data_IF_742010264447
#
_entry.id   IF_742010264447
#
_cell.length_a   1.000
_cell.length_b   1.000
_cell.length_c   1.000
_cell.angle_alpha   90.00
_cell.angle_beta   90.00
_cell.angle_gamma   90.00
#
_symmetry.space_group_name_H-M   'P 1'
#
loop_
_entity.id
_entity.type
_entity.pdbx_description
1 polymer ?
#
# COMPACT_ATOMS: atom_id res chain seq x y z
N UNK A 1 4.02 3.92 -1.23
CA UNK A 1 5.09 3.72 -2.11
C UNK A 1 4.59 4.18 -3.62
N UNK A 2 5.47 4.93 -3.98
CA UNK A 2 4.58 5.40 -5.10
C UNK A 2 5.43 3.84 -6.24
N UNK A 3 4.24 3.85 -7.33
CA UNK A 3 4.63 3.11 -8.58
C UNK A 3 5.99 3.35 -9.32
N UNK A 4 6.55 2.38 -10.09
CA UNK A 4 7.33 2.33 -11.36
C UNK A 4 6.71 1.96 -12.32
N UNK A 5 7.36 2.46 -13.50
CA UNK A 5 7.20 1.68 -14.80
C UNK A 5 7.97 2.61 -15.86
N UNK A 6 6.75 2.45 -17.53
CA UNK A 6 7.45 3.73 -18.35
C UNK A 6 6.34 4.34 -18.66
N UNK A 7 7.15 5.33 -19.33
CA UNK A 7 6.20 6.23 -20.71
C UNK A 7 7.21 6.69 -20.93
N UNK A 8 6.38 6.43 -22.42
CA UNK A 8 7.24 6.50 -24.02
C UNK A 8 8.71 5.63 -23.58
N UNK A 9 8.81 4.42 -23.17
CA UNK A 9 9.25 3.84 -23.06
C UNK A 9 10.69 4.09 -22.30
N UNK A 10 10.69 5.28 -21.86
CA UNK A 10 11.63 5.40 -20.87
C UNK A 10 11.21 5.73 -19.21
N UNK A 11 12.22 5.02 -18.55
CA UNK A 11 11.93 4.25 -17.02
C UNK A 11 11.59 5.41 -16.25
N UNK A 12 10.81 5.08 -15.26
CA UNK A 12 10.26 5.83 -14.69
C UNK A 12 10.78 5.80 -13.40
N UNK A 13 11.39 6.64 -12.24
CA UNK A 13 12.50 6.49 -11.27
C UNK A 13 11.54 6.97 -10.36
N UNK A 14 10.32 7.72 -10.20
CA UNK A 14 10.16 8.25 -8.92
C UNK A 14 8.89 8.85 -9.40
N UNK A 15 7.38 8.93 -8.93
CA UNK A 15 6.53 9.55 -9.03
C UNK A 15 6.00 10.46 -7.55
N UNK A 16 5.66 11.62 -7.56
CA UNK A 16 5.62 12.71 -6.89
C UNK A 16 4.42 13.17 -6.96
N UNK A 17 3.33 13.45 -5.73
CA UNK A 17 2.48 14.77 -6.05
C UNK A 17 2.40 15.62 -5.14
N UNK A 18 2.73 17.04 -5.95
CA UNK A 18 2.49 18.45 -5.30
C UNK A 18 1.56 18.88 -4.71
N UNK A 19 1.50 19.70 -4.17
CA UNK A 19 0.77 19.92 -3.09
C UNK A 19 -0.57 21.09 -3.89
N UNK A 20 -0.54 21.38 -5.37
CA UNK A 20 -1.73 21.37 -6.03
C UNK A 20 -2.81 20.06 -6.78
N UNK A 21 -1.61 19.10 -6.23
CA UNK A 21 -2.31 17.32 -6.56
C UNK A 21 -1.86 17.17 -8.25
N UNK A 22 -0.86 17.94 -8.47
CA UNK A 22 0.18 17.72 -10.09
C UNK A 22 0.96 16.03 -9.77
N UNK A 23 0.50 15.44 -10.72
CA UNK A 23 1.73 14.17 -10.52
C UNK A 23 2.97 14.54 -11.48
N UNK A 24 3.84 14.14 -11.20
CA UNK A 24 5.64 14.81 -11.28
C UNK A 24 5.84 13.29 -11.58
N UNK A 25 5.95 12.54 -12.67
CA UNK A 25 7.27 11.78 -13.06
C UNK A 25 8.61 11.94 -13.36
N UNK A 26 9.47 11.24 -12.50
CA UNK A 26 10.83 11.28 -12.67
C UNK A 26 11.13 10.40 -13.90
N UNK A 27 11.56 10.68 -15.18
CA UNK A 27 11.78 9.78 -15.50
C UNK A 27 13.72 9.66 -16.48
N UNK A 28 14.51 8.50 -16.51
CA UNK A 28 15.46 8.13 -17.41
C UNK A 28 15.64 8.87 -18.71
N UNK A 29 16.60 9.27 -19.09
CA UNK A 29 16.76 9.98 -20.39
C UNK A 29 16.10 11.11 -20.82
N UNK A 30 15.76 11.26 -22.33
CA UNK A 30 14.92 12.66 -22.81
C UNK A 30 13.52 12.66 -22.58
N UNK A 31 13.22 13.76 -22.33
CA UNK A 31 11.64 13.39 -22.10
C UNK A 31 10.94 13.53 -23.81
N UNK A 32 9.74 13.23 -23.18
CA UNK A 32 9.20 13.31 -25.06
C UNK A 32 8.91 14.92 -25.13
N UNK A 33 8.44 15.32 -26.19
CA UNK A 33 7.90 16.58 -26.61
C UNK A 33 6.73 17.12 -25.85
N UNK A 34 6.29 18.04 -25.48
CA UNK A 34 5.45 19.09 -24.98
C UNK A 34 3.87 18.82 -25.41
N UNK A 35 3.01 17.94 -25.16
CA UNK A 35 1.73 17.64 -26.06
C UNK A 35 1.78 17.00 -27.17
N UNK A 36 2.96 15.89 -26.63
CA UNK A 36 2.98 14.45 -27.05
C UNK A 36 2.25 13.62 -26.53
N UNK A 37 1.36 12.58 -27.42
CA UNK A 37 0.82 11.47 -26.95
C UNK A 37 1.95 10.41 -26.45
N UNK A 38 1.85 9.93 -25.69
CA UNK A 38 2.56 8.89 -25.16
C UNK A 38 1.84 7.53 -24.38
N UNK A 39 2.44 6.19 -24.57
CA UNK A 39 1.77 5.52 -23.80
C UNK A 39 2.77 4.57 -22.59
N UNK A 40 1.88 4.54 -21.25
CA UNK A 40 2.21 4.03 -20.37
C UNK A 40 1.89 3.06 -19.67
N UNK A 41 3.11 1.95 -18.86
CA UNK A 41 3.15 0.87 -18.51
C UNK A 41 3.62 0.79 -16.61
N UNK A 42 2.89 0.25 -15.79
CA UNK A 42 3.25 0.32 -14.50
C UNK A 42 3.78 -1.22 -14.06
N UNK A 43 4.50 -1.38 -13.72
CA UNK A 43 5.56 -2.56 -13.02
C UNK A 43 4.71 -2.82 -11.99
N UNK A 44 4.02 -3.98 -13.13
CA UNK A 44 2.29 -4.72 -12.63
C UNK A 44 2.63 -5.28 -11.16
N UNK A 45 4.07 -6.06 -11.02
CA UNK A 45 4.85 -6.92 -9.99
C UNK A 45 4.92 -5.60 -8.84
N UNK A 46 5.47 -4.86 -8.80
CA UNK A 46 5.44 -3.76 -7.32
C UNK A 46 3.76 -3.39 -6.88
N UNK A 47 3.19 -2.93 -8.03
CA UNK A 47 1.87 -2.51 -7.92
C UNK A 47 1.42 -3.53 -6.62
N UNK A 48 1.32 -5.16 -7.82
CA UNK A 48 0.72 -6.22 -7.00
C UNK A 48 0.75 -6.14 -5.14
N UNK A 49 2.50 -5.82 -4.83
CA UNK A 49 2.97 -6.17 -3.54
C UNK A 49 2.22 -5.15 -2.80
N UNK A 50 2.68 -4.11 -3.25
CA UNK A 50 1.93 -2.45 -2.76
C UNK A 50 0.22 -2.92 -2.65
N UNK A 51 -0.52 -3.62 -3.23
CA UNK A 51 -1.65 -3.40 -3.03
C UNK A 51 -1.77 -4.65 -2.00
N UNK A 52 -1.10 -5.23 -1.60
CA UNK A 52 -1.32 -7.10 -0.80
C UNK A 52 -1.19 -6.36 0.25
N UNK A 53 0.16 -5.59 0.58
CA UNK A 53 0.64 -5.06 1.97
C UNK A 53 -0.36 -4.25 2.69
N UNK A 54 -0.55 -3.39 2.06
CA UNK A 54 -1.72 -2.01 2.14
C UNK A 54 -2.71 -2.80 2.64
N UNK A 55 -3.44 -3.89 1.98
CA UNK A 55 -4.67 -4.48 2.84
C UNK A 55 -3.95 -5.14 3.80
N UNK A 56 -3.52 -5.76 4.01
CA UNK A 56 -2.96 -6.84 4.77
C UNK A 56 -2.62 -6.32 6.07
N UNK A 57 -2.16 -4.78 6.07
CA UNK A 57 -1.91 -3.71 7.05
C UNK A 57 -3.29 -3.81 7.61
N UNK A 58 -4.14 -3.20 6.87
CA UNK A 58 -5.43 -2.96 7.35
C UNK A 58 -5.99 -4.13 7.70
N UNK A 59 -6.25 -5.21 7.62
CA UNK A 59 -6.40 -6.63 8.33
C UNK A 59 -5.89 -6.84 9.51
N UNK A 60 -4.37 -6.47 9.40
CA UNK A 60 -4.26 -6.82 10.78
C UNK A 60 -4.40 -5.44 11.93
N UNK A 61 -4.48 -4.59 11.59
CA UNK A 61 -4.65 -3.57 12.38
C UNK A 61 -6.06 -3.82 12.89
N UNK A 62 -7.03 -4.50 12.56
CA UNK A 62 -8.38 -4.98 12.76
C UNK A 62 -8.06 -6.01 13.64
N UNK A 63 -7.33 -7.32 13.23
CA UNK A 63 -7.09 -8.21 13.77
C UNK A 63 -6.60 -8.24 15.42
N UNK A 64 -5.58 -7.60 15.40
CA UNK A 64 -4.98 -6.68 17.06
C UNK A 64 -5.85 -5.72 17.72
N UNK A 65 -6.97 -5.21 16.75
CA UNK A 65 -8.21 -4.47 17.83
C UNK A 65 -8.98 -5.52 18.56
N UNK A 66 -9.26 -6.27 17.48
CA UNK A 66 -10.49 -7.53 17.97
C UNK A 66 -9.55 -8.48 19.16
N UNK A 67 -8.23 -8.94 19.22
CA UNK A 67 -8.21 -9.60 19.71
C UNK A 67 -7.15 -9.11 21.16
N UNK A 68 -6.32 -7.83 21.26
CA UNK A 68 -6.17 -7.34 22.30
C UNK A 68 -6.47 -5.88 22.33
N UNK A 69 -7.45 -5.33 21.80
CA UNK A 69 -8.13 -3.96 21.67
C UNK A 69 -7.10 -3.03 21.77
N UNK A 70 -5.49 -3.15 20.90
CA UNK A 70 -4.41 -2.56 20.46
C UNK A 70 -4.72 -1.35 18.94
N UNK A 71 -5.26 -0.24 19.13
CA UNK A 71 -5.18 0.53 18.64
C UNK A 71 -3.85 0.98 18.01
N UNK A 72 -4.07 1.12 16.34
CA UNK A 72 -3.07 1.26 15.62
C UNK A 72 -2.62 2.95 15.69
N UNK A 73 -1.02 3.26 15.99
CA UNK A 73 -0.31 4.80 16.46
C UNK A 73 -0.28 5.24 14.75
N UNK A 74 0.47 4.16 14.22
CA UNK A 74 1.51 4.49 12.97
C UNK A 74 1.55 3.42 12.18
N UNK A 75 1.75 3.51 10.65
CA UNK A 75 2.22 2.23 9.79
C UNK A 75 3.42 3.16 9.23
N UNK A 76 4.22 1.77 8.85
CA UNK A 76 5.66 2.16 7.80
C UNK A 76 5.11 0.87 6.95
N UNK A 77 4.97 1.46 5.76
CA UNK A 77 4.32 0.46 4.22
C UNK A 77 5.76 0.55 3.46
N UNK A 78 7.14 -0.03 3.85
CA UNK A 78 8.09 -0.17 3.13
C UNK A 78 8.15 -1.62 1.87
N UNK A 79 9.55 -1.22 1.50
CA UNK A 79 9.39 -2.38 0.31
C UNK A 79 9.65 -3.97 0.25
N UNK A 80 10.15 -3.77 1.66
CA UNK A 80 10.44 -5.33 1.61
C UNK A 80 9.85 -5.47 3.49
N UNK A 81 9.59 -4.76 4.11
CA UNK A 81 9.24 -4.34 5.28
C UNK A 81 8.56 -3.58 5.90
N UNK A 82 6.70 -4.25 6.24
CA UNK A 82 6.15 -2.94 6.27
C UNK A 82 6.18 -2.70 8.48
N UNK A 83 5.65 -2.45 9.12
CA UNK A 83 5.70 -2.68 10.32
C UNK A 83 4.24 -1.72 10.89
N UNK A 84 3.59 -2.06 11.95
CA UNK A 84 2.14 -1.21 12.33
C UNK A 84 3.06 -1.16 13.92
N UNK A 85 2.63 0.22 14.13
CA UNK A 85 3.04 0.61 16.09
C UNK A 85 1.49 0.75 16.18
N UNK A 86 1.68 0.17 17.57
CA UNK A 86 0.03 -0.13 18.04
C UNK A 86 0.09 1.16 19.93
N UNK A 87 -1.16 0.95 19.73
CA UNK A 87 -1.35 1.97 21.44
C UNK A 87 -1.09 1.05 22.52
N UNK A 88 -0.30 0.00 22.50
CA UNK A 88 -0.23 -1.00 23.61
C UNK A 88 1.28 -1.49 23.80
N UNK A 89 1.87 -1.06 24.89
CA UNK A 89 3.24 -1.62 25.42
C UNK A 89 3.21 -3.46 25.57
N UNK A 90 3.73 -3.93 24.74
CA UNK A 90 3.67 -5.20 24.53
C UNK A 90 2.17 -6.23 24.22
N UNK A 91 2.02 -7.05 23.47
CA UNK A 91 1.43 -8.02 23.24
C UNK A 91 1.83 -9.67 23.50
N UNK A 92 1.19 -10.04 24.02
CA UNK A 92 1.55 -11.15 24.26
C UNK A 92 1.50 -11.76 23.32
N UNK A 93 2.75 -13.07 23.32
CA UNK A 93 3.07 -13.87 21.43
C UNK A 93 1.66 -14.28 21.20
N UNK A 94 1.06 -15.38 22.04
CA UNK A 94 -0.11 -16.20 22.50
C UNK A 94 -1.29 -15.15 21.44
N UNK A 95 -1.01 -14.16 21.46
CA UNK A 95 -2.18 -12.96 20.95
C UNK A 95 -2.01 -12.42 19.36
N UNK A 96 -0.82 -12.40 19.34
CA UNK A 96 -0.14 -12.11 17.82
C UNK A 96 -0.77 -13.27 17.23
N UNK A 97 -0.36 -14.42 17.64
CA UNK A 97 -0.48 -15.53 16.87
C UNK A 97 -2.16 -15.50 16.79
N UNK A 98 -2.80 -15.43 17.46
CA UNK A 98 -4.45 -15.17 17.41
C UNK A 98 -4.86 -14.17 16.37
N UNK A 99 -3.86 -12.84 16.31
CA UNK A 99 -4.13 -11.84 15.13
C UNK A 99 -4.04 -12.80 13.89
N UNK A 100 -2.92 -13.25 13.66
CA UNK A 100 -2.22 -14.03 12.92
C UNK A 100 -3.50 -14.71 11.81
N UNK A 101 -3.76 -15.95 12.84
CA UNK A 101 -4.61 -16.52 12.72
C UNK A 101 -6.33 -16.21 12.01
N UNK A 102 -6.75 -14.73 12.98
CA UNK A 102 -7.25 -13.96 12.06
C UNK A 102 -7.27 -13.33 10.56
N UNK A 103 -6.43 -12.84 10.36
CA UNK A 103 -5.81 -12.01 8.92
C UNK A 103 -5.90 -13.32 7.97
N UNK A 104 -5.33 -14.98 8.61
CA UNK A 104 -5.33 -16.01 7.43
C UNK A 104 -6.79 -16.42 6.78
N UNK A 105 -7.94 -16.60 8.07
CA UNK A 105 -8.94 -17.06 7.89
C UNK A 105 -9.63 -16.07 6.88
N UNK A 106 -9.79 -14.46 7.20
CA UNK A 106 -9.85 -13.52 6.20
C UNK A 106 -10.02 -13.59 4.79
N UNK A 107 -8.24 -13.75 4.63
CA UNK A 107 -7.85 -14.09 3.35
C UNK A 107 -8.10 -15.39 3.21
N UNK A 108 -8.70 -16.55 3.38
CA UNK A 108 -9.35 -18.05 3.25
C UNK A 108 -10.85 -17.23 2.81
N UNK A 109 -11.37 -16.44 3.42
CA UNK A 109 -13.12 -16.45 2.76
C UNK A 109 -12.61 -15.31 1.98
N UNK A 110 -11.66 -15.05 1.37
CA UNK A 110 -12.26 -14.17 0.29
C UNK A 110 -13.24 -12.90 0.23
N UNK A 111 -12.83 -12.06 1.47
CA UNK A 111 -14.14 -11.32 1.54
C UNK A 111 -13.66 -10.19 0.93
N UNK A 112 -14.85 -9.55 0.45
CA UNK A 112 -15.11 -8.14 -0.63
C UNK A 112 -14.22 -7.15 0.00
N UNK A 113 -12.94 -6.27 -0.63
CA UNK A 113 -12.42 -5.38 -0.32
C UNK A 113 -13.26 -3.74 -1.38
N UNK A 114 -13.58 -2.93 -0.25
CA UNK A 114 -14.51 -2.01 -1.53
C UNK A 114 -14.06 -0.70 -1.50
N UNK A 115 -13.58 0.32 -2.08
CA UNK A 115 -12.99 1.54 -2.12
C UNK A 115 -13.57 2.41 -3.29
N UNK A 116 -14.26 3.38 -2.69
CA UNK A 116 -15.32 4.50 -2.87
C UNK A 116 -15.42 5.71 -2.50
N UNK A 117 -15.71 6.47 -2.99
CA UNK A 117 -15.80 7.86 -2.49
C UNK A 117 -17.19 8.34 -2.36
N UNK A 118 -17.67 8.23 -0.83
CA UNK A 118 -19.19 8.30 -0.30
C UNK A 118 -19.68 9.82 -0.94
N UNK A 119 -21.01 9.40 -1.74
CA UNK A 119 -21.80 10.29 -1.77
C UNK A 119 -22.84 11.30 -0.60
N UNK A 120 -22.60 12.53 -0.60
CA UNK A 120 -23.38 12.57 0.70
C UNK A 120 -24.83 12.17 1.12
#
# INVERSE_FOLDING_TARGET
MADRGLLAGARVLDVQIDDHGRVHHVVEGPLPAIGASVHGAIDVARRRVHMALHTAQHLLSRALVEVSGAETVSSRLGESVCTIDVDRDGIAEARIAEAESFVHRVIDEDRVVRAWFPTS
#
